data_IF_010247014547
#
_entry.id   IF_010247014547
#
_cell.length_a   1.000
_cell.length_b   1.000
_cell.length_c   1.000
_cell.angle_alpha   90.00
_cell.angle_beta   90.00
_cell.angle_gamma   90.00
#
_symmetry.space_group_name_H-M   'P 1'
#
loop_
_entity.id
_entity.type
_entity.pdbx_description
1 polymer ?
#
# COMPACT_ATOMS: atom_id res chain seq x y z
N UNK A 1 -2.58 32.53 5.04
CA UNK A 1 -1.80 32.00 5.31
C UNK A 1 -2.48 31.11 6.67
N UNK A 2 -3.19 32.50 7.64
CA UNK A 2 -3.57 31.80 9.21
C UNK A 2 -5.16 30.72 8.45
N UNK A 3 -5.63 30.80 7.61
CA UNK A 3 -6.70 29.81 6.99
C UNK A 3 -6.47 28.34 6.84
N UNK A 4 -4.78 28.53 5.95
CA UNK A 4 -4.38 27.29 5.48
C UNK A 4 -3.63 26.61 6.83
N UNK A 5 -3.14 27.12 7.47
CA UNK A 5 -2.73 26.65 9.16
C UNK A 5 -3.50 26.01 9.91
N UNK A 6 -4.91 26.68 9.88
CA UNK A 6 -6.38 26.42 10.77
C UNK A 6 -6.92 24.85 10.28
N UNK A 7 -6.24 25.19 8.81
CA UNK A 7 -7.42 24.01 8.17
C UNK A 7 -6.83 23.24 8.31
N UNK A 8 -5.22 23.17 7.84
CA UNK A 8 -4.30 22.11 7.86
C UNK A 8 -4.13 20.83 9.09
N UNK A 9 -4.12 21.91 10.40
CA UNK A 9 -4.24 21.79 11.50
C UNK A 9 -5.78 21.01 11.79
N UNK A 10 -6.68 21.69 11.73
CA UNK A 10 -8.20 21.09 11.89
C UNK A 10 -8.28 19.78 10.98
N UNK A 11 -7.66 19.34 10.03
CA UNK A 11 -7.28 18.22 9.21
C UNK A 11 -6.74 17.08 9.76
N UNK A 12 -5.39 17.52 10.51
CA UNK A 12 -4.47 16.59 11.19
C UNK A 12 -5.06 15.90 12.16
N UNK A 13 -6.23 16.85 12.68
CA UNK A 13 -6.81 16.33 14.09
C UNK A 13 -7.98 15.29 13.67
N UNK A 14 -8.37 15.84 12.28
CA UNK A 14 -9.51 15.31 11.65
C UNK A 14 -9.50 13.48 11.08
N UNK A 15 -8.04 12.80 11.46
CA UNK A 15 -7.08 11.75 11.23
C UNK A 15 -6.68 11.62 9.95
N UNK A 16 -6.41 12.94 9.44
CA UNK A 16 -5.86 12.77 8.18
C UNK A 16 -4.08 13.38 8.32
N UNK A 17 -3.50 11.58 7.88
CA UNK A 17 -1.93 11.13 8.02
C UNK A 17 -1.45 12.16 7.65
N UNK A 18 -1.96 12.16 5.83
CA UNK A 18 -0.84 13.28 5.12
C UNK A 18 -1.05 14.82 5.68
N UNK A 19 -2.00 15.32 6.36
CA UNK A 19 -1.77 16.68 7.22
C UNK A 19 -0.70 16.58 8.34
N UNK A 20 -1.40 15.37 9.18
CA UNK A 20 0.02 15.13 10.38
C UNK A 20 1.26 15.21 10.11
N UNK A 21 1.42 14.45 8.89
CA UNK A 21 2.90 14.32 8.46
C UNK A 21 3.66 15.39 7.76
N UNK A 22 2.56 16.29 6.73
CA UNK A 22 2.88 17.47 6.83
C UNK A 22 3.12 18.55 7.82
N UNK A 23 2.56 19.01 8.82
CA UNK A 23 2.49 20.00 10.05
C UNK A 23 4.07 19.25 10.53
N UNK A 24 4.47 17.59 10.83
CA UNK A 24 5.17 17.32 11.47
C UNK A 24 6.35 17.93 10.72
N UNK A 25 6.88 17.66 9.29
CA UNK A 25 7.70 18.05 8.51
C UNK A 25 8.41 19.82 8.47
N UNK A 26 7.14 20.29 8.35
CA UNK A 26 7.01 22.18 8.86
C UNK A 26 7.63 22.37 9.84
N UNK A 27 7.01 21.83 11.00
CA UNK A 27 7.95 22.22 11.85
C UNK A 27 9.26 21.65 12.36
N UNK A 28 9.59 20.69 11.75
CA UNK A 28 10.74 19.75 12.43
C UNK A 28 11.62 20.81 11.22
N UNK A 29 11.38 21.26 10.25
CA UNK A 29 12.70 21.62 9.34
C UNK A 29 12.39 22.99 9.10
N UNK A 30 11.53 23.60 9.44
CA UNK A 30 11.02 25.09 9.12
C UNK A 30 10.69 25.26 7.75
N UNK A 31 10.17 24.69 6.80
CA UNK A 31 9.78 24.48 5.57
C UNK A 31 8.13 25.07 5.51
N UNK A 32 8.11 25.66 4.17
CA UNK A 32 6.37 26.68 3.79
C UNK A 32 6.34 27.59 5.02
N UNK A 33 7.71 28.11 5.60
CA UNK A 33 7.37 29.55 6.15
C UNK A 33 6.70 29.29 7.45
N UNK A 34 6.94 28.11 8.18
CA UNK A 34 7.06 27.93 9.29
C UNK A 34 8.51 28.20 10.09
N UNK A 35 8.59 28.48 11.50
CA UNK A 35 9.26 28.23 12.60
C UNK A 35 9.58 27.44 13.06
N UNK A 36 11.21 26.89 13.12
CA UNK A 36 11.26 24.93 13.61
C UNK A 36 10.88 25.59 15.23
N UNK A 37 10.19 24.31 15.29
CA UNK A 37 9.63 24.23 16.73
C UNK A 37 9.64 22.96 17.12
N UNK A 38 10.55 22.38 18.06
CA UNK A 38 10.66 20.37 18.05
C UNK A 38 8.67 20.48 18.62
N UNK A 39 8.66 20.88 19.82
CA UNK A 39 7.85 20.96 20.14
C UNK A 39 6.53 20.34 19.66
N UNK A 40 5.90 21.24 18.78
CA UNK A 40 5.09 21.03 17.99
C UNK A 40 5.11 19.53 16.78
N UNK A 41 6.73 19.63 16.34
CA UNK A 41 7.03 18.92 15.59
C UNK A 41 6.73 17.04 15.96
N UNK A 42 7.09 17.18 17.17
CA UNK A 42 7.24 16.07 17.91
C UNK A 42 5.31 15.92 18.15
N UNK A 43 4.52 16.66 18.14
CA UNK A 43 2.95 16.68 18.68
C UNK A 43 2.36 15.94 17.37
N UNK A 44 3.38 16.46 16.20
CA UNK A 44 2.47 16.02 14.90
C UNK A 44 2.85 14.64 14.50
N UNK A 45 4.10 14.22 14.81
CA UNK A 45 4.60 13.66 14.64
C UNK A 45 4.01 12.03 15.41
N UNK A 46 3.68 12.31 16.91
CA UNK A 46 3.06 11.45 17.42
C UNK A 46 1.55 10.97 16.96
N UNK A 47 0.89 11.96 16.09
CA UNK A 47 -0.54 11.80 15.62
C UNK A 47 -0.33 11.15 14.32
N UNK A 48 0.52 11.39 13.30
CA UNK A 48 1.13 10.62 12.40
C UNK A 48 1.13 9.76 12.85
N UNK A 49 2.00 8.85 13.43
CA UNK A 49 2.25 7.43 13.52
C UNK A 49 1.05 6.55 14.56
N UNK A 50 0.51 7.38 14.96
CA UNK A 50 -0.76 7.15 15.70
C UNK A 50 -2.03 6.82 14.84
N UNK A 51 -2.00 7.31 14.05
CA UNK A 51 -2.60 6.96 12.79
C UNK A 51 -2.59 5.78 12.24
N UNK A 52 -1.04 5.54 11.32
CA UNK A 52 -0.48 4.50 10.69
C UNK A 52 -0.37 3.12 11.14
N UNK A 53 0.15 3.60 12.25
CA UNK A 53 -0.30 2.09 13.23
C UNK A 53 -1.22 1.83 13.74
N UNK A 54 -2.52 2.65 13.55
CA UNK A 54 -3.69 1.05 13.90
C UNK A 54 -4.67 1.42 13.08
N UNK A 55 -4.59 2.35 12.12
CA UNK A 55 -5.45 2.51 11.08
C UNK A 55 -5.50 2.25 9.10
N UNK A 56 -4.24 1.73 9.30
CA UNK A 56 -4.05 0.88 7.98
C UNK A 56 -4.11 0.00 7.58
N UNK A 57 -5.48 -0.20 6.47
CA UNK A 57 -6.07 -1.68 6.18
C UNK A 57 -6.41 -1.41 4.95
N UNK A 58 -6.53 -3.00 4.23
CA UNK A 58 -7.26 -2.62 3.03
C UNK A 58 -8.61 -2.15 3.02
N UNK A 59 -9.23 -1.13 2.18
CA UNK A 59 -10.46 -0.77 2.28
C UNK A 59 -11.17 -1.25 0.95
N UNK A 60 -10.45 -2.04 -0.09
CA UNK A 60 -11.55 -2.41 -1.77
C UNK A 60 -10.32 -2.88 -2.73
N UNK A 61 -10.95 -3.14 -3.15
CA UNK A 61 -10.23 -4.22 -4.46
C UNK A 61 -11.30 -3.81 -5.43
N UNK A 62 -10.83 -3.59 -6.67
CA UNK A 62 -11.17 -3.97 -7.80
C UNK A 62 -9.82 -4.57 -8.84
N UNK A 63 -10.75 -5.85 -9.60
CA UNK A 63 -9.83 -6.77 -10.30
C UNK A 63 -10.96 -6.75 -11.65
N UNK A 64 -9.60 -6.70 -13.05
CA UNK A 64 -10.50 -7.06 -13.68
C UNK A 64 -9.20 -7.84 -15.01
N UNK A 65 -9.89 -8.82 -15.12
CA UNK A 65 -9.56 -10.11 -16.21
C UNK A 65 -8.23 -10.88 -15.66
N UNK A 66 -8.16 -10.98 -14.23
CA UNK A 66 -6.73 -11.42 -13.85
C UNK A 66 -7.34 -13.01 -13.13
N UNK A 67 -6.01 -13.92 -13.91
CA UNK A 67 -6.79 -15.63 -13.95
C UNK A 67 -8.00 -15.90 -13.76
N UNK A 68 -8.53 -16.24 -13.38
CA UNK A 68 -10.04 -16.82 -13.32
C UNK A 68 -10.91 -15.83 -13.20
N UNK A 69 -10.83 -14.51 -12.84
CA UNK A 69 -11.53 -13.39 -12.50
C UNK A 69 -11.89 -12.64 -13.48
N UNK A 70 -12.97 -12.11 -14.16
CA UNK A 70 -13.26 -11.40 -15.41
C UNK A 70 -13.61 -10.00 -14.68
N UNK A 71 -14.29 -10.20 -13.70
CA UNK A 71 -14.57 -8.57 -12.98
C UNK A 71 -14.83 -9.03 -11.44
N UNK A 72 -14.55 -7.98 -10.67
CA UNK A 72 -14.73 -8.29 -9.37
C UNK A 72 -14.27 -7.18 -8.18
N UNK A 73 -15.82 -6.75 -7.90
CA UNK A 73 -15.33 -5.40 -6.90
C UNK A 73 -15.56 -6.47 -5.16
N UNK A 74 -14.88 -6.34 -4.32
CA UNK A 74 -14.34 -6.42 -3.39
C UNK A 74 -14.64 -5.01 -2.12
N UNK A 75 -15.30 -5.18 -0.79
CA UNK A 75 -14.59 -4.01 0.05
C UNK A 75 -14.49 -5.07 1.15
N UNK A 76 -13.41 -4.30 1.84
CA UNK A 76 -12.96 -5.13 3.19
C UNK A 76 -13.81 -4.48 4.38
N UNK A 77 -13.86 -5.10 5.15
CA UNK A 77 -13.76 -5.00 6.45
C UNK A 77 -12.84 -4.22 6.99
N UNK A 78 -12.00 -3.66 8.14
CA UNK A 78 -11.30 -3.21 8.87
C UNK A 78 -10.48 -4.62 9.76
N UNK A 79 -11.33 -4.86 10.46
CA UNK A 79 -11.16 -6.68 11.62
C UNK A 79 -10.81 -7.50 10.79
N UNK A 80 -12.31 -8.07 9.97
CA UNK A 80 -12.18 -9.38 9.48
C UNK A 80 -13.02 -9.24 8.32
N UNK A 81 -11.91 -10.19 7.13
CA UNK A 81 -13.09 -9.78 5.85
C UNK A 81 -12.81 -11.67 5.59
N UNK A 82 -14.17 -12.59 5.62
CA UNK A 82 -13.80 -14.08 4.86
C UNK A 82 -14.36 -14.15 4.05
N UNK A 83 -13.54 -14.89 2.97
CA UNK A 83 -14.24 -15.05 1.60
C UNK A 83 -14.23 -16.72 1.40
N UNK A 84 -15.53 -17.05 0.96
CA UNK A 84 -16.20 -17.66 0.88
C UNK A 84 -16.25 -18.71 -0.63
N UNK A 85 -16.34 -20.29 -0.92
CA UNK A 85 -16.78 -20.48 -2.21
C UNK A 85 -16.04 -21.19 -2.76
N UNK A 86 -16.85 -22.04 -3.80
CA UNK A 86 -16.12 -23.74 -4.01
C UNK A 86 -14.73 -23.48 -4.52
N UNK A 87 -14.31 -24.98 -4.73
CA UNK A 87 -12.95 -24.80 -5.43
C UNK A 87 -12.86 -24.35 -6.47
N UNK A 88 -12.21 -23.56 -6.85
CA UNK A 88 -11.55 -23.05 -8.62
C UNK A 88 -12.55 -21.54 -9.05
N UNK A 89 -12.97 -21.14 -7.99
CA UNK A 89 -13.87 -19.70 -8.23
C UNK A 89 -12.79 -18.43 -7.91
N UNK A 90 -11.72 -19.08 -7.40
CA UNK A 90 -10.52 -17.99 -7.43
C UNK A 90 -10.59 -17.21 -6.03
N UNK A 91 -10.60 -17.88 -5.23
CA UNK A 91 -10.21 -17.00 -4.14
C UNK A 91 -8.71 -17.04 -3.43
N UNK A 92 -7.69 -17.70 -3.95
CA UNK A 92 -6.41 -17.95 -3.90
C UNK A 92 -6.19 -17.04 -5.03
N UNK A 93 -6.67 -16.92 -6.05
CA UNK A 93 -6.75 -15.43 -7.17
C UNK A 93 -6.79 -14.09 -6.47
N UNK A 94 -7.66 -14.13 -5.72
CA UNK A 94 -8.29 -12.49 -4.63
C UNK A 94 -6.86 -12.36 -3.99
N UNK A 95 -6.50 -13.18 -3.15
CA UNK A 95 -5.67 -13.27 -2.10
C UNK A 95 -3.87 -13.05 -2.67
N UNK A 96 -3.84 -13.70 -3.77
CA UNK A 96 -2.42 -13.56 -4.27
C UNK A 96 -2.37 -11.58 -5.16
N UNK A 97 -3.69 -11.17 -5.55
CA UNK A 97 -3.61 -10.22 -5.88
C UNK A 97 -3.49 -8.84 -4.88
N UNK A 98 -3.95 -9.09 -3.22
CA UNK A 98 -4.14 -8.46 -2.10
C UNK A 98 -2.40 -8.75 -2.06
N UNK A 99 -1.65 -9.65 -2.15
CA UNK A 99 -0.15 -9.84 -2.13
C UNK A 99 0.52 -9.28 -3.13
N UNK A 100 0.39 -9.13 -3.85
CA UNK A 100 0.86 -7.87 -4.87
C UNK A 100 0.83 -6.72 -4.80
N UNK A 101 0.07 -6.12 -3.88
CA UNK A 101 -0.25 -5.12 -3.77
C UNK A 101 0.81 -4.58 -2.16
N UNK A 102 0.75 -5.70 -1.21
CA UNK A 102 1.47 -5.91 -0.12
C UNK A 102 3.16 -5.34 -0.57
N UNK A 103 3.07 -6.26 -1.50
CA UNK A 103 4.88 -6.41 -1.84
C UNK A 103 5.38 -5.23 -2.48
N UNK A 104 4.67 -4.09 -2.62
CA UNK A 104 4.68 -2.90 -2.84
C UNK A 104 4.26 -1.96 -2.26
N UNK A 105 3.89 -1.86 -1.43
CA UNK A 105 3.93 -1.01 -0.41
C UNK A 105 4.99 -1.61 0.63
N UNK A 106 5.14 -2.81 1.04
CA UNK A 106 6.31 -3.26 1.68
C UNK A 106 7.85 -2.95 1.49
N UNK A 107 7.97 -2.94 -0.08
CA UNK A 107 8.95 -2.40 -0.97
C UNK A 107 8.99 -1.50 -0.87
N UNK A 108 8.12 -0.28 -1.11
CA UNK A 108 7.82 1.21 -1.29
C UNK A 108 8.77 1.83 0.34
N UNK A 109 8.49 1.01 1.79
CA UNK A 109 8.85 1.09 2.89
C UNK A 109 10.24 1.18 3.36
N UNK A 110 10.49 -0.07 2.74
CA UNK A 110 11.99 -0.71 2.71
C UNK A 110 13.08 0.31 1.76
N UNK A 111 12.55 0.62 0.75
CA UNK A 111 13.43 1.59 -0.17
C UNK A 111 12.66 2.38 -1.17
N UNK A 112 13.63 3.66 -1.39
CA UNK A 112 13.58 4.15 -2.70
C UNK A 112 13.23 3.15 -4.11
N UNK A 113 12.99 3.44 -5.14
CA UNK A 113 12.58 3.23 -6.37
C UNK A 113 12.71 1.39 -6.32
N UNK A 114 11.97 1.03 -5.19
CA UNK A 114 11.73 -0.68 -4.78
C UNK A 114 10.46 -0.89 -5.86
N UNK A 115 10.84 -2.44 -5.80
CA UNK A 115 9.90 -2.79 -7.13
C UNK A 115 8.46 -4.13 -6.41
N UNK A 116 7.58 -4.75 -6.64
CA UNK A 116 6.86 -4.93 -5.99
C UNK A 116 6.52 -6.03 -6.91
N UNK A 117 4.90 -6.84 -6.27
CA UNK A 117 4.46 -7.71 -7.43
C UNK A 117 3.80 -7.04 -9.14
N UNK A 118 3.54 -7.95 -9.84
CA UNK A 118 3.25 -7.76 -10.99
C UNK A 118 2.34 -9.22 -11.50
N UNK A 119 1.79 -8.51 -12.32
CA UNK A 119 0.84 -9.28 -13.10
C UNK A 119 1.62 -9.84 -14.41
N UNK A 120 1.79 -11.37 -14.17
CA UNK A 120 2.30 -11.81 -15.51
C UNK A 120 1.86 -12.55 -16.94
N UNK A 121 2.41 -12.19 -17.62
CA UNK A 121 1.35 -12.88 -18.79
C UNK A 121 0.33 -13.97 -18.88
N UNK A 122 0.33 -14.91 -18.43
CA UNK A 122 -0.35 -16.30 -18.12
C UNK A 122 -1.21 -15.79 -16.99
N UNK A 123 -1.29 -14.88 -16.10
CA UNK A 123 -2.40 -14.39 -15.13
C UNK A 123 -3.40 -13.58 -15.84
N UNK A 124 -3.23 -12.77 -17.19
CA UNK A 124 -4.29 -12.43 -17.87
C UNK A 124 -5.48 -13.41 -18.31
N UNK A 125 -6.42 -13.16 -17.69
CA UNK A 125 -7.92 -13.54 -18.40
C UNK A 125 -7.46 -14.09 -19.76
N UNK A 126 -7.29 -15.01 -20.39
CA UNK A 126 -7.81 -15.40 -21.69
C UNK A 126 -9.32 -15.91 -22.57
N UNK A 127 -10.35 -15.92 -21.51
CA UNK A 127 -11.44 -16.10 -21.63
C UNK A 127 -12.46 -15.09 -21.82
N UNK A 128 -12.11 -13.99 -21.20
CA UNK A 128 -12.96 -13.11 -21.72
C UNK A 128 -13.06 -12.02 -23.02
N UNK A 129 -14.30 -11.89 -23.57
CA UNK A 129 -14.26 -11.26 -24.93
C UNK A 129 -13.16 -11.02 -25.95
N UNK A 130 -13.13 -10.16 -27.23
CA UNK A 130 -12.12 -9.56 -27.41
C UNK A 130 -11.77 -8.08 -27.62
N UNK A 131 -12.60 -7.39 -26.23
CA UNK A 131 -12.13 -6.47 -26.17
C UNK A 131 -10.89 -6.26 -24.54
N UNK A 132 -10.71 -7.53 -24.71
CA UNK A 132 -9.67 -7.56 -22.88
C UNK A 132 -8.28 -7.03 -23.53
N UNK A 133 -7.77 -5.61 -23.11
CA UNK A 133 -6.77 -5.45 -23.50
C UNK A 133 -6.19 -5.31 -22.42
N UNK A 134 -6.08 -6.18 -21.38
CA UNK A 134 -4.79 -6.53 -20.63
C UNK A 134 -5.62 -7.20 -18.95
N UNK A 135 -5.00 -7.13 -18.14
CA UNK A 135 -5.83 -7.36 -16.91
C UNK A 135 -4.97 -5.80 -15.92
N UNK A 136 -5.62 -6.16 -14.87
CA UNK A 136 -5.46 -5.04 -14.06
C UNK A 136 -5.74 -5.50 -12.64
N UNK A 137 -5.29 -4.71 -11.41
CA UNK A 137 -5.50 -4.90 -9.83
C UNK A 137 -5.37 -3.58 -9.48
N UNK A 138 -7.12 -2.81 -9.14
CA UNK A 138 -6.63 -1.93 -7.84
C UNK A 138 -7.22 -2.17 -6.47
N UNK A 139 -6.33 -1.41 -5.46
CA UNK A 139 -6.30 -1.73 -4.37
C UNK A 139 -6.72 -0.01 -3.90
N UNK A 140 -6.94 -0.06 -2.52
CA UNK A 140 -6.77 1.19 -2.13
C UNK A 140 -6.73 0.81 -0.20
N UNK A 141 -5.83 1.52 0.07
CA UNK A 141 -5.75 1.11 1.93
C UNK A 141 -5.66 2.26 2.30
N UNK A 142 -6.90 2.81 3.28
CA UNK A 142 -6.73 3.43 4.47
C UNK A 142 -5.99 3.14 5.06
N UNK A 143 -5.75 5.06 5.36
CA UNK A 143 -4.79 5.57 6.97
C UNK A 143 -5.37 6.77 7.33
N UNK A 144 -5.93 6.38 9.03
CA UNK A 144 -6.60 7.05 9.55
C UNK A 144 -8.03 6.96 8.49
N UNK A 145 -9.13 8.06 9.14
CA UNK A 145 -10.73 7.94 8.48
C UNK A 145 -10.51 8.60 6.89
N UNK A 146 -9.81 9.14 6.61
CA UNK A 146 -9.34 10.61 5.46
C UNK A 146 -8.78 10.29 4.76
N UNK A 147 -7.64 9.48 4.96
CA UNK A 147 -6.47 9.51 3.69
C UNK A 147 -6.79 7.90 2.83
N UNK A 148 -6.93 7.86 1.85
CA UNK A 148 -6.51 6.87 0.99
C UNK A 148 -5.40 6.89 0.02
N UNK A 149 -5.19 5.90 0.30
CA UNK A 149 -3.50 5.78 -0.35
C UNK A 149 -4.19 4.60 -1.69
N UNK A 150 -3.99 4.54 -3.29
CA UNK A 150 -4.78 4.25 -4.06
C UNK A 150 -3.40 3.50 -5.09
N UNK A 151 -3.60 1.95 -5.38
CA UNK A 151 -2.94 1.79 -6.39
C UNK A 151 -3.49 0.93 -7.37
N UNK A 152 -2.64 1.05 -8.55
CA UNK A 152 -2.99 0.02 -9.76
C UNK A 152 -2.06 -0.87 -10.02
N UNK A 153 -1.96 -1.98 -10.18
CA UNK A 153 -1.31 -2.82 -11.23
C UNK A 153 -1.51 -3.17 -11.87
N UNK A 154 -0.85 -3.33 -13.26
CA UNK A 154 -1.71 -3.41 -14.60
C UNK A 154 -0.83 -4.31 -15.44
N UNK A 155 -1.02 -5.01 -16.35
CA UNK A 155 -0.40 -5.62 -17.17
C UNK A 155 -1.10 -5.85 -18.91
N UNK A 156 -0.79 -4.81 -19.93
CA UNK A 156 -1.30 -5.10 -21.58
C UNK A 156 -1.03 -6.19 -22.10
N UNK A 157 -2.06 -6.54 -22.66
CA UNK A 157 -1.78 -7.92 -23.44
C UNK A 157 -1.02 -7.44 -24.38
N UNK A 158 -0.60 -8.55 -25.46
CA UNK A 158 0.81 -8.04 -26.44
C UNK A 158 0.31 -7.36 -28.08
N UNK A 159 -1.22 -7.96 -27.97
CA UNK A 159 -2.15 -7.60 -29.17
C UNK A 159 -3.19 -6.38 -28.52
N UNK A 160 -2.83 -5.66 -27.95
CA UNK A 160 -3.54 -4.79 -27.07
C UNK A 160 -3.18 -2.94 -28.34
N UNK A 161 -3.85 -2.21 -28.52
CA UNK A 161 -3.25 -1.03 -29.25
C UNK A 161 -4.04 0.09 -27.67
N UNK A 162 -4.17 -0.18 -26.32
CA UNK A 162 -5.40 0.33 -25.84
C UNK A 162 -4.27 0.54 -24.42
N UNK A 163 -3.55 1.65 -24.47
CA UNK A 163 -2.48 1.84 -23.34
C UNK A 163 -3.33 1.30 -21.88
N UNK A 164 -2.53 0.36 -20.94
CA UNK A 164 -3.52 0.17 -19.64
C UNK A 164 -1.78 0.13 -18.98
N UNK A 165 -1.87 1.03 -17.59
CA UNK A 165 -0.48 1.60 -17.04
C UNK A 165 -0.47 0.92 -15.65
N UNK A 166 0.41 0.59 -14.93
CA UNK A 166 0.04 0.64 -13.33
C UNK A 166 0.68 2.35 -12.97
N UNK A 167 -0.18 2.19 -11.51
CA UNK A 167 -0.05 3.35 -11.21
C UNK A 167 0.16 3.35 -9.67
N UNK A 168 1.25 3.20 -9.25
CA UNK A 168 2.35 3.01 -8.10
C UNK A 168 2.70 4.09 -7.71
N UNK A 169 2.77 5.60 -7.85
CA UNK A 169 3.52 6.32 -7.00
C UNK A 169 2.70 6.62 -5.40
N UNK A 170 1.66 6.76 -5.22
CA UNK A 170 0.92 6.67 -4.02
C UNK A 170 1.41 6.16 -3.36
N UNK A 171 1.66 4.49 -3.55
CA UNK A 171 2.78 3.42 -2.62
C UNK A 171 4.17 3.98 -2.50
N UNK A 172 4.82 4.72 -3.49
CA UNK A 172 6.18 5.34 -3.09
C UNK A 172 6.12 6.62 -2.56
N UNK A 173 4.91 7.39 -2.18
CA UNK A 173 5.11 8.61 -1.22
C UNK A 173 4.79 7.95 0.46
N UNK A 174 3.53 7.50 -0.01
CA UNK A 174 3.47 6.88 1.40
C UNK A 174 4.39 5.70 2.08
N UNK A 175 5.02 5.39 1.37
CA UNK A 175 6.38 4.62 2.24
C UNK A 175 7.95 5.27 2.40
N UNK A 176 8.26 6.49 1.30
CA UNK A 176 8.53 7.68 1.80
C UNK A 176 8.20 8.27 3.15
N UNK A 177 7.47 8.11 3.17
CA UNK A 177 6.51 9.48 4.57
C UNK A 177 6.63 8.39 6.15
N UNK A 178 6.19 7.24 5.53
CA UNK A 178 7.04 6.22 6.85
C UNK A 178 8.50 6.25 6.91
N UNK A 179 9.80 6.07 5.87
CA UNK A 179 10.72 6.10 5.91
C UNK A 179 11.18 7.37 7.00
N UNK A 180 10.35 8.94 6.62
CA UNK A 180 11.06 9.89 7.21
C UNK A 180 10.29 10.07 8.96
N UNK A 181 9.54 9.64 9.06
CA UNK A 181 9.18 9.81 10.43
C UNK A 181 10.00 8.61 11.38
N UNK A 182 10.31 7.31 10.22
CA UNK A 182 11.39 6.55 10.84
C UNK A 182 12.72 7.11 11.44
N UNK A 183 13.26 7.57 10.32
CA UNK A 183 14.69 8.64 10.29
C UNK A 183 14.88 9.76 11.94
N UNK A 184 13.47 10.44 12.01
CA UNK A 184 13.40 11.41 12.96
C UNK A 184 13.49 10.46 14.27
N UNK A 185 12.19 9.30 14.38
CA UNK A 185 12.48 8.46 15.72
C UNK A 185 12.56 7.13 14.75
N UNK A 186 12.85 6.28 15.61
CA UNK A 186 12.67 4.94 15.26
C UNK A 186 11.15 4.26 15.86
N UNK A 187 10.35 4.01 15.34
CA UNK A 187 8.77 3.55 14.66
C UNK A 187 8.73 1.86 14.32
N UNK A 188 7.62 1.61 14.52
CA UNK A 188 7.48 0.20 14.18
C UNK A 188 6.59 0.12 12.59
N UNK A 189 7.24 -0.43 11.81
CA UNK A 189 6.70 -0.87 10.46
C UNK A 189 5.33 -1.63 10.82
N UNK A 190 4.59 -0.84 9.67
CA UNK A 190 3.23 -2.46 9.14
C UNK A 190 3.86 -3.93 9.37
N UNK A 191 3.09 -4.39 10.36
CA UNK A 191 3.71 -6.04 10.08
C UNK A 191 2.40 -6.62 9.03
N UNK A 192 2.71 -7.41 7.45
CA UNK A 192 1.61 -7.86 6.58
C UNK A 192 2.37 -9.63 6.55
N UNK A 193 1.87 -10.72 7.16
CA UNK A 193 1.44 -11.71 7.09
C UNK A 193 0.82 -12.42 5.65
N UNK A 194 1.43 -13.63 5.13
CA UNK A 194 0.54 -13.90 3.78
C UNK A 194 1.17 -15.34 3.82
N UNK A 195 -0.14 -16.22 4.24
CA UNK A 195 -0.03 -17.56 4.80
C UNK A 195 -0.74 -18.27 2.81
N UNK A 196 0.47 -18.55 2.66
CA UNK A 196 -0.25 -19.32 1.15
C UNK A 196 -0.08 -21.00 1.26
N UNK A 197 -1.02 -21.03 0.55
CA UNK A 197 -1.30 -23.31 0.96
C UNK A 197 0.17 -24.33 0.10
N UNK A 198 1.02 -23.53 -0.45
CA UNK A 198 2.71 -23.58 -1.42
C UNK A 198 3.46 -24.03 -0.02
N UNK A 199 3.26 -23.91 1.57
CA UNK A 199 4.19 -23.85 2.93
C UNK A 199 5.08 -25.04 2.65
N UNK A 200 4.92 -25.90 2.22
CA UNK A 200 5.66 -27.20 2.33
C UNK A 200 6.83 -27.29 0.87
N UNK A 201 6.31 -27.08 -0.11
CA UNK A 201 7.42 -26.86 -1.57
C UNK A 201 8.69 -25.76 -1.67
N UNK A 202 8.64 -24.64 -0.52
CA UNK A 202 10.06 -24.62 -0.76
C UNK A 202 11.01 -24.80 0.14
N UNK A 203 11.76 -25.69 -0.08
CA UNK A 203 13.05 -25.70 0.55
C UNK A 203 14.10 -24.28 -0.29
N UNK A 204 13.63 -22.99 0.30
CA UNK A 204 14.65 -22.26 -0.01
C UNK A 204 15.60 -22.41 1.10
N UNK A 205 17.09 -22.40 0.38
CA UNK A 205 18.47 -22.35 0.67
C UNK A 205 18.35 -21.04 2.20
N UNK A 206 17.93 -21.45 3.15
CA UNK A 206 18.14 -19.81 4.07
C UNK A 206 20.22 -19.62 4.07
N UNK A 207 20.15 -18.73 3.26
CA UNK A 207 21.88 -18.06 3.38
C UNK A 207 22.06 -18.19 4.78
N UNK A 208 22.97 -18.50 5.72
CA UNK A 208 23.57 -18.49 6.88
C UNK A 208 23.92 -17.15 7.35
N UNK A 209 23.49 -16.08 6.86
CA UNK A 209 24.16 -14.50 7.09
C UNK A 209 23.12 -13.79 7.03
N UNK A 210 21.91 -14.12 7.19
CA UNK A 210 21.05 -12.85 8.07
C UNK A 210 21.18 -12.37 9.26
N UNK A 211 21.59 -11.26 8.68
CA UNK A 211 21.34 -10.34 10.39
C UNK A 211 19.78 -9.49 9.73
N UNK A 212 19.39 -9.92 10.82
CA UNK A 212 17.80 -9.60 10.86
C UNK A 212 17.95 -7.98 11.01
N UNK A 213 17.74 -7.10 9.89
CA UNK A 213 17.52 -5.95 9.99
C UNK A 213 15.85 -5.66 10.31
N UNK A 214 15.29 -4.59 11.00
CA UNK A 214 13.92 -4.90 11.31
C UNK A 214 13.52 -4.25 9.77
N UNK A 215 13.95 -3.87 8.67
CA UNK A 215 13.79 -3.67 7.16
C UNK A 215 13.59 -4.83 6.66
N UNK A 216 14.35 -5.75 7.18
CA UNK A 216 14.90 -7.77 6.32
C UNK A 216 13.57 -8.47 6.87
N UNK A 217 12.52 -8.22 7.55
CA UNK A 217 11.64 -9.22 7.86
C UNK A 217 10.27 -9.22 6.67
N UNK A 218 10.59 -8.25 6.00
CA UNK A 218 9.60 -8.29 4.46
C UNK A 218 9.87 -9.35 3.68
#
# INVERSE_FOLDING_TARGET
MENMLTHLVSNAYDQQFDSAYQLFMNYHQGLNKFHKNESEAEKFFNLAIKLYEKDLFLSNMEISNYKIITNLKINFDKELTIIIGNNGVGKTSILNAIRKHIMWIAASIRKDNASGGTISPDEINNKSSDNNNGAYIDCAFNIGSKNTVRGRIARVKDTSTIPLKSELTNYREIGQKIRDLNEYRDTNFPLFAFYGIDRLSSKKNLSSDLVFNKVDGY
#
